data_IF_988939990426
#
_entry.id   IF_988939990426
#
_cell.length_a   1.000
_cell.length_b   1.000
_cell.length_c   1.000
_cell.angle_alpha   90.00
_cell.angle_beta   90.00
_cell.angle_gamma   90.00
#
_symmetry.space_group_name_H-M   'P 1'
#
loop_
_entity.id
_entity.type
_entity.pdbx_description
1 polymer ?
#
# COMPACT_ATOMS: atom_id res chain seq x y z
N UNK A 1 -15.21 -5.72 -1.71
CA UNK A 1 -14.48 -7.44 -1.47
C UNK A 1 -13.40 -7.19 -0.96
N UNK A 2 -12.20 -6.30 -1.02
CA UNK A 2 -11.12 -6.19 -0.30
C UNK A 2 -11.09 -6.79 1.10
N UNK A 3 -11.98 -6.78 2.23
CA UNK A 3 -12.00 -7.40 3.49
C UNK A 3 -11.83 -8.60 3.99
N UNK A 4 -12.60 -9.48 2.57
CA UNK A 4 -12.61 -10.97 2.90
C UNK A 4 -11.20 -11.53 2.74
N UNK A 5 -10.07 -11.06 2.21
CA UNK A 5 -8.62 -10.93 2.24
C UNK A 5 -7.72 -10.44 2.96
N UNK A 6 -7.80 -9.06 3.79
CA UNK A 6 -7.20 -8.43 3.85
C UNK A 6 -8.38 -7.53 5.03
N UNK A 7 -8.79 -8.33 6.19
CA UNK A 7 -9.21 -8.29 7.10
C UNK A 7 -9.06 -7.05 7.83
N UNK A 8 -9.60 -6.29 8.79
CA UNK A 8 -9.67 -5.03 9.69
C UNK A 8 -8.82 -5.76 10.59
N UNK A 9 -8.94 -6.66 11.12
CA UNK A 9 -8.85 -7.25 12.65
C UNK A 9 -7.46 -7.93 12.74
N UNK A 10 -6.77 -7.78 11.33
CA UNK A 10 -5.48 -8.49 10.80
C UNK A 10 -4.61 -7.47 10.36
N UNK A 11 -5.04 -5.99 10.37
CA UNK A 11 -4.38 -5.23 10.04
C UNK A 11 -3.22 -4.82 11.39
N UNK A 12 -2.16 -4.48 10.98
CA UNK A 12 -1.25 -4.46 12.13
C UNK A 12 -0.23 -3.05 11.47
N UNK A 13 -0.48 -1.82 12.73
CA UNK A 13 0.24 -0.84 12.18
C UNK A 13 2.23 -1.01 11.40
N UNK A 14 2.56 -0.39 10.37
CA UNK A 14 3.85 -0.93 10.01
C UNK A 14 4.72 0.23 9.55
N UNK A 15 4.77 1.31 10.84
CA UNK A 15 5.44 2.70 9.97
C UNK A 15 6.75 2.74 10.79
N UNK A 16 7.95 2.93 10.46
CA UNK A 16 8.52 3.21 10.96
C UNK A 16 9.17 4.62 10.65
N UNK A 17 10.31 5.30 11.21
CA UNK A 17 11.31 6.72 11.06
C UNK A 17 11.08 6.70 9.16
N UNK A 18 10.47 7.65 8.77
CA UNK A 18 10.09 7.65 7.49
C UNK A 18 9.31 8.63 7.05
N UNK A 19 9.50 9.12 5.84
CA UNK A 19 8.56 10.06 5.16
C UNK A 19 7.17 8.81 4.21
N UNK A 20 6.71 8.31 4.78
CA UNK A 20 5.49 7.19 4.47
C UNK A 20 4.41 6.83 5.74
N UNK A 21 3.53 6.28 5.22
CA UNK A 21 2.32 5.58 5.90
C UNK A 21 2.53 3.84 5.74
N UNK A 22 2.48 3.09 6.76
CA UNK A 22 2.23 1.39 6.20
C UNK A 22 1.51 1.16 7.64
N UNK A 23 1.12 0.14 6.96
CA UNK A 23 0.69 -1.23 7.46
C UNK A 23 0.81 -2.25 7.15
N UNK A 24 0.43 -3.62 7.40
CA UNK A 24 0.37 -4.93 6.95
C UNK A 24 -1.07 -5.84 7.50
N UNK A 25 -0.88 -6.53 6.28
CA UNK A 25 -1.81 -7.55 6.86
C UNK A 25 -1.29 -8.79 7.12
N UNK A 26 -1.12 -9.17 8.70
CA UNK A 26 -0.99 -10.65 8.54
C UNK A 26 -1.90 -11.40 9.76
N UNK A 27 -2.43 -12.35 9.58
CA UNK A 27 -1.95 -13.18 8.11
C UNK A 27 -2.87 -12.70 7.36
N UNK A 28 -2.48 -12.79 5.71
CA UNK A 28 -3.62 -12.80 5.13
C UNK A 28 -4.60 -14.16 4.62
N UNK A 29 -6.25 -13.69 4.59
CA UNK A 29 -7.22 -14.81 4.63
C UNK A 29 -7.64 -15.17 3.05
N UNK A 30 -8.01 -16.50 3.10
CA UNK A 30 -9.04 -16.79 2.08
C UNK A 30 -9.91 -16.62 1.95
N UNK A 31 -10.05 -15.60 1.39
CA UNK A 31 -11.41 -14.83 0.95
C UNK A 31 -12.48 -15.36 -0.42
N UNK A 32 -11.71 -16.17 -1.06
CA UNK A 32 -12.75 -16.65 -2.31
C UNK A 32 -12.31 -15.20 -3.51
N UNK A 33 -11.21 -14.76 -3.32
CA UNK A 33 -11.22 -13.40 -4.09
C UNK A 33 -9.66 -14.37 -5.19
N UNK A 34 -9.41 -12.46 -6.03
CA UNK A 34 -8.07 -13.22 -6.97
C UNK A 34 -6.96 -12.92 -6.26
N UNK A 35 -7.03 -12.13 -5.18
CA UNK A 35 -6.18 -11.84 -4.24
C UNK A 35 -5.61 -13.37 -3.07
N UNK A 36 -6.40 -13.94 -3.22
CA UNK A 36 -5.94 -15.05 -1.85
C UNK A 36 -4.76 -15.96 -2.56
N UNK A 37 -4.33 -15.90 -1.30
CA UNK A 37 -2.62 -16.67 -1.21
C UNK A 37 -2.62 -17.95 -1.49
N UNK A 38 -1.42 -18.26 -2.86
CA UNK A 38 -1.14 -19.13 -3.49
C UNK A 38 -2.15 -19.41 -4.94
N UNK A 39 -2.94 -18.37 -5.73
CA UNK A 39 -3.47 -18.49 -6.72
C UNK A 39 -2.43 -18.42 -7.81
N UNK A 40 -1.37 -17.60 -7.94
CA UNK A 40 0.40 -17.06 -8.34
C UNK A 40 1.23 -17.95 -7.07
N UNK A 41 2.31 -17.93 -8.55
CA UNK A 41 3.79 -18.00 -7.11
C UNK A 41 4.06 -16.94 -6.44
N UNK A 42 4.44 -17.35 -5.53
CA UNK A 42 5.42 -15.97 -4.20
C UNK A 42 6.41 -16.03 -5.34
N UNK A 43 6.82 -14.42 -4.69
CA UNK A 43 8.00 -14.14 -5.48
C UNK A 43 9.45 -15.08 -4.72
N UNK A 44 10.22 -15.09 -5.70
CA UNK A 44 11.44 -16.04 -5.06
C UNK A 44 12.21 -15.41 -3.97
N UNK A 45 12.40 -16.33 -2.81
CA UNK A 45 13.51 -15.41 -1.46
C UNK A 45 12.83 -14.56 -0.73
N UNK A 46 11.28 -14.75 -0.89
CA UNK A 46 11.00 -14.22 0.40
C UNK A 46 10.84 -15.04 1.42
N UNK A 47 10.85 -14.26 2.79
CA UNK A 47 10.97 -14.96 4.04
C UNK A 47 9.62 -15.65 4.58
N UNK A 48 9.72 -16.46 5.50
CA UNK A 48 7.93 -17.50 5.78
C UNK A 48 7.25 -16.41 6.18
N UNK A 49 7.37 -15.42 6.99
CA UNK A 49 6.46 -14.59 7.13
C UNK A 49 5.71 -13.71 6.16
N UNK A 50 6.46 -13.15 5.08
CA UNK A 50 6.38 -12.70 3.94
C UNK A 50 5.59 -13.22 3.02
N UNK A 51 5.49 -14.41 3.51
CA UNK A 51 4.70 -15.41 2.22
C UNK A 51 3.35 -15.86 2.55
N UNK A 52 2.72 -14.98 3.68
CA UNK A 52 1.58 -15.02 4.18
C UNK A 52 0.93 -13.43 4.56
N UNK A 53 1.73 -12.55 4.38
CA UNK A 53 1.53 -11.35 4.55
C UNK A 53 1.31 -10.35 3.71
N UNK A 54 0.14 -9.27 3.75
CA UNK A 54 0.65 -8.13 2.93
C UNK A 54 1.00 -6.72 3.40
N UNK A 55 1.64 -6.41 3.00
CA UNK A 55 2.52 -4.98 3.31
C UNK A 55 1.96 -3.67 2.58
N UNK A 56 0.75 -2.58 2.79
CA UNK A 56 0.24 -1.39 2.32
C UNK A 56 1.14 -0.35 2.52
N UNK A 57 1.97 0.49 1.84
CA UNK A 57 2.74 1.59 1.91
C UNK A 57 2.07 2.30 0.97
N UNK A 58 2.14 3.88 1.49
CA UNK A 58 2.27 5.34 0.73
C UNK A 58 3.57 5.96 0.88
N UNK A 59 4.45 6.07 0.30
CA UNK A 59 5.54 6.86 0.17
C UNK A 59 5.47 8.08 -0.77
N UNK A 60 5.37 9.22 0.39
CA UNK A 60 5.09 10.42 0.06
C UNK A 60 6.72 10.64 -0.87
N UNK A 61 5.91 11.70 -2.12
CA UNK A 61 4.82 12.54 -1.58
C UNK A 61 3.48 12.00 -2.52
N UNK A 62 3.61 10.69 -3.34
CA UNK A 62 2.68 10.61 -4.20
C UNK A 62 2.75 9.04 -4.81
N UNK A 63 3.42 7.58 -4.00
CA UNK A 63 3.85 6.84 -4.27
C UNK A 63 2.74 5.93 -3.48
N UNK A 64 2.04 4.98 -3.90
CA UNK A 64 1.72 3.59 -2.89
C UNK A 64 1.90 2.59 -3.35
N UNK A 65 2.58 1.43 -2.47
CA UNK A 65 2.37 0.16 -2.89
C UNK A 65 1.19 -0.63 -1.99
N UNK A 66 0.67 -1.85 -2.78
CA UNK A 66 0.53 -3.31 -2.03
C UNK A 66 1.42 -3.94 -2.43
N UNK A 67 2.08 -4.86 -1.71
CA UNK A 67 3.57 -6.06 -1.62
C UNK A 67 2.31 -7.05 -0.51
N UNK A 68 1.73 -7.70 -1.90
CA UNK A 68 1.20 -9.24 -1.84
C UNK A 68 2.72 -9.88 -1.91
N UNK A 69 2.18 -11.35 -1.70
CA UNK A 69 3.62 -12.83 -1.51
C UNK A 69 3.46 -12.80 -3.28
N UNK A 70 2.49 -12.69 -3.74
CA UNK A 70 2.57 -13.11 -5.64
C UNK A 70 2.44 -11.82 -6.29
N UNK A 71 2.41 -10.85 -5.89
CA UNK A 71 2.11 -9.64 -6.60
C UNK A 71 2.13 -8.23 -5.96
N UNK A 72 2.54 -7.74 -6.95
CA UNK A 72 2.94 -5.89 -6.54
C UNK A 72 2.08 -5.34 -7.37
N UNK A 73 1.36 -4.46 -6.50
CA UNK A 73 0.54 -2.79 -6.91
C UNK A 73 1.12 -2.00 -6.75
N UNK A 74 1.32 -1.52 -7.56
CA UNK A 74 2.12 0.34 -7.29
C UNK A 74 0.87 1.28 -8.62
N UNK A 75 0.97 2.42 -7.42
CA UNK A 75 0.04 3.79 -7.66
C UNK A 75 1.08 5.12 -8.06
N UNK A 76 1.01 5.67 -8.57
CA UNK A 76 2.01 7.19 -9.28
C UNK A 76 0.88 7.80 -8.78
N UNK A 77 0.33 9.17 -8.41
CA UNK A 77 -0.06 9.91 -8.31
C UNK A 77 0.38 10.93 -9.00
N UNK A 78 -0.03 11.67 -10.19
CA UNK A 78 0.47 12.90 -11.02
C UNK A 78 -1.07 14.19 -10.83
N UNK A 79 -0.63 15.19 -10.05
CA UNK A 79 -1.31 15.48 -10.19
C UNK A 79 -1.66 16.82 -11.64
N UNK A 80 -3.13 17.18 -11.47
CA UNK A 80 -3.22 18.02 -12.99
C UNK A 80 -3.42 19.41 -12.75
N UNK A 81 -4.68 19.26 -11.66
CA UNK A 81 -4.98 20.61 -11.51
C UNK A 81 -5.37 20.44 -9.69
N UNK A 82 -5.50 21.60 -9.32
CA UNK A 82 -6.92 21.86 -8.27
C UNK A 82 -8.15 20.86 -8.69
N UNK A 83 -8.10 20.13 -7.79
CA UNK A 83 -9.57 19.05 -7.23
C UNK A 83 -8.95 17.82 -8.79
N UNK A 84 -8.44 17.74 -9.57
CA UNK A 84 -7.57 17.11 -10.08
C UNK A 84 -5.98 16.16 -10.45
N UNK A 85 -6.26 14.79 -10.11
CA UNK A 85 -4.92 14.10 -10.07
C UNK A 85 -5.37 12.58 -11.11
N UNK A 86 -3.88 12.35 -11.63
CA UNK A 86 -4.19 11.48 -12.90
C UNK A 86 -3.56 9.78 -11.73
N UNK A 87 -4.05 8.70 -11.97
CA UNK A 87 -3.56 7.94 -11.07
C UNK A 87 -2.50 6.77 -12.62
N UNK A 88 -1.89 6.59 -12.08
CA UNK A 88 -0.53 5.45 -13.00
C UNK A 88 -0.65 4.28 -12.30
N UNK A 89 -1.49 3.47 -12.21
CA UNK A 89 -1.30 2.15 -11.59
C UNK A 89 -0.35 0.57 -12.12
N UNK A 90 0.35 0.11 -11.86
CA UNK A 90 0.59 -0.70 -12.67
C UNK A 90 0.57 -2.13 -11.31
N UNK A 91 0.35 -3.42 -12.17
CA UNK A 91 0.49 -4.94 -11.37
C UNK A 91 1.40 -5.42 -11.86
N UNK A 92 2.13 -5.66 -11.04
CA UNK A 92 3.47 -6.42 -11.45
C UNK A 92 3.71 -7.95 -10.51
N UNK A 93 4.14 -9.25 -11.37
CA UNK A 93 3.95 -10.02 -10.77
C UNK A 93 5.26 -11.13 -10.95
N UNK A 94 5.36 -11.65 -10.39
CA UNK A 94 6.98 -12.78 -10.61
C UNK A 94 7.13 -13.82 -12.36
N UNK A 95 7.88 -13.49 -12.95
CA UNK A 95 8.03 -14.22 -14.30
C UNK A 95 7.48 -15.65 -14.11
N UNK A 96 7.71 -16.26 -13.15
CA UNK A 96 7.16 -17.68 -12.74
C UNK A 96 5.75 -17.59 -12.77
N UNK A 97 4.45 -16.26 -12.84
CA UNK A 97 3.47 -17.03 -12.37
C UNK A 97 2.83 -16.64 -13.86
N UNK A 98 3.93 -16.91 -15.32
CA UNK A 98 3.22 -17.09 -16.69
C UNK A 98 3.65 -18.63 -16.94
N UNK A 99 4.18 -19.83 -15.83
CA UNK A 99 4.65 -21.49 -15.71
C UNK A 99 3.29 -21.77 -15.18
N UNK A 100 2.41 -21.21 -14.79
CA UNK A 100 1.28 -21.79 -13.89
C UNK A 100 0.13 -22.63 -14.95
N UNK A 101 -0.86 -23.71 -14.78
CA UNK A 101 -2.13 -23.74 -15.27
C UNK A 101 -3.09 -22.22 -15.13
N UNK A 102 -3.84 -22.17 -16.43
CA UNK A 102 -4.55 -21.26 -16.45
C UNK A 102 -4.19 -19.43 -16.12
N UNK A 103 -2.86 -19.27 -15.88
CA UNK A 103 -2.09 -18.47 -16.04
C UNK A 103 -2.78 -16.65 -16.96
N UNK A 104 -2.91 -17.00 -17.98
CA UNK A 104 -3.94 -15.55 -18.70
C UNK A 104 -4.85 -15.63 -17.62
N UNK A 105 -5.45 -16.35 -17.40
CA UNK A 105 -6.97 -16.30 -17.22
C UNK A 105 -6.79 -15.68 -15.34
N UNK A 106 -5.77 -16.27 -14.55
CA UNK A 106 -5.86 -15.93 -13.00
C UNK A 106 -5.30 -14.54 -13.48
N UNK A 107 -3.96 -13.94 -14.50
CA UNK A 107 -3.58 -12.85 -14.01
C UNK A 107 -5.03 -11.65 -14.44
N UNK A 108 -5.62 -12.01 -15.33
CA UNK A 108 -7.21 -11.04 -15.91
C UNK A 108 -8.08 -10.58 -14.60
N UNK A 109 -8.01 -12.23 -14.08
CA UNK A 109 -8.80 -11.98 -12.45
C UNK A 109 -8.04 -11.06 -11.70
N UNK A 110 -6.95 -10.93 -11.67
CA UNK A 110 -6.32 -10.12 -10.34
C UNK A 110 -5.76 -9.01 -10.80
N UNK A 111 -5.89 -8.45 -12.40
CA UNK A 111 -6.40 -7.41 -12.56
C UNK A 111 -7.92 -6.57 -12.37
N UNK A 112 -8.22 -7.51 -13.03
CA UNK A 112 -10.03 -6.87 -13.10
C UNK A 112 -10.36 -6.75 -11.47
N UNK A 113 -9.80 -7.32 -10.28
CA UNK A 113 -10.21 -7.16 -8.84
C UNK A 113 -9.40 -6.03 -8.55
N UNK A 114 -8.00 -5.96 -8.99
CA UNK A 114 -7.65 -4.52 -8.86
C UNK A 114 -7.93 -3.19 -9.47
N UNK A 115 -8.72 -3.48 -11.04
CA UNK A 115 -8.83 -2.41 -11.36
C UNK A 115 -10.64 -1.88 -10.41
N UNK A 116 -11.60 -2.72 -10.49
CA UNK A 116 -12.35 -2.77 -9.63
C UNK A 116 -12.35 -1.89 -8.24
N UNK A 117 -11.50 -2.31 -6.97
CA UNK A 117 -11.21 -1.97 -5.85
C UNK A 117 -10.35 -0.47 -5.55
N UNK A 118 -9.67 -0.27 -6.93
CA UNK A 118 -8.73 0.78 -7.22
C UNK A 118 -10.40 1.64 -7.65
N UNK A 119 -11.10 1.69 -8.40
CA UNK A 119 -12.31 2.43 -9.09
C UNK A 119 -12.83 2.73 -7.68
N UNK A 120 -13.29 1.66 -6.86
CA UNK A 120 -14.10 2.18 -5.64
C UNK A 120 -13.40 3.76 -4.72
N UNK A 121 -12.03 3.30 -4.96
CA UNK A 121 -11.77 4.44 -3.83
C UNK A 121 -11.79 5.87 -4.85
N UNK A 122 -11.52 5.62 -5.62
CA UNK A 122 -11.55 7.03 -6.85
C UNK A 122 -12.79 7.60 -6.61
N UNK A 123 -13.61 6.84 -6.18
CA UNK A 123 -15.55 7.28 -6.44
C UNK A 123 -15.36 8.11 -4.83
N UNK A 124 -14.85 7.06 -4.18
CA UNK A 124 -14.81 7.76 -2.26
C UNK A 124 -14.21 9.23 -2.54
N UNK A 125 -13.01 9.26 -3.21
CA UNK A 125 -12.27 10.73 -3.30
C UNK A 125 -12.74 11.80 -4.29
N UNK A 126 -13.65 11.32 -4.83
CA UNK A 126 -14.63 12.08 -6.07
C UNK A 126 -15.37 12.77 -4.98
N UNK A 127 -16.63 11.88 -4.07
CA UNK A 127 -17.10 12.31 -3.46
C UNK A 127 -16.81 13.37 -2.09
N UNK A 128 -15.91 12.90 -1.29
CA UNK A 128 -15.04 13.76 -0.52
C UNK A 128 -14.60 15.09 -1.40
N UNK A 129 -14.12 15.39 -2.40
CA UNK A 129 -13.86 16.52 -2.98
C UNK A 129 -15.23 17.08 -3.26
N UNK A 130 -16.15 16.72 -4.02
CA UNK A 130 -17.51 17.66 -4.06
C UNK A 130 -17.91 17.73 -2.55
N UNK A 131 -17.83 17.31 -1.70
CA UNK A 131 -18.42 17.89 -0.39
C UNK A 131 -17.59 18.69 0.27
N UNK A 132 -15.84 18.54 -0.28
CA UNK A 132 -15.31 19.32 0.80
C UNK A 132 -15.13 20.70 -0.25
N UNK A 133 -15.50 21.27 -1.21
CA UNK A 133 -15.52 22.53 -2.08
C UNK A 133 -16.74 23.03 -1.35
N UNK A 134 -17.92 22.86 -0.86
CA UNK A 134 -19.09 23.23 -0.23
C UNK A 134 -18.82 24.46 0.62
N UNK A 135 -19.05 25.41 0.62
CA UNK A 135 -18.57 26.55 1.88
C UNK A 135 -19.32 26.37 3.14
N UNK A 136 -19.80 25.99 3.26
CA UNK A 136 -20.14 24.94 4.49
C UNK A 136 -19.67 24.12 5.11
N UNK A 137 -18.82 23.86 4.83
CA UNK A 137 -17.78 22.73 5.40
C UNK A 137 -16.66 23.53 6.12
N UNK A 138 -16.91 23.04 7.46
CA UNK A 138 -15.47 24.06 8.21
C UNK A 138 -14.26 23.20 8.34
N UNK A 139 -14.62 21.51 8.26
CA UNK A 139 -13.73 20.94 8.66
C UNK A 139 -13.90 19.38 9.34
N UNK A 140 -13.11 18.24 9.93
CA UNK A 140 -13.59 17.26 9.67
C UNK A 140 -12.87 16.68 11.27
N UNK A 141 -12.78 15.69 12.05
CA UNK A 141 -11.88 15.33 13.02
C UNK A 141 -11.76 13.78 12.38
N UNK A 142 -10.54 13.77 12.76
CA UNK A 142 -9.93 11.61 13.06
C UNK A 142 -10.49 11.23 13.55
N UNK A 143 -10.69 9.65 13.36
CA UNK A 143 -10.55 8.55 14.22
C UNK A 143 -9.12 8.90 14.38
N UNK A 144 -8.82 8.43 16.42
CA UNK A 144 -8.16 8.35 16.46
C UNK A 144 -7.11 6.80 16.41
N UNK A 145 -8.41 6.05 16.15
CA UNK A 145 -8.48 4.66 15.54
C UNK A 145 -7.57 4.44 14.27
N UNK A 146 -8.29 4.63 13.57
CA UNK A 146 -8.30 4.81 11.87
C UNK A 146 -7.39 5.53 10.88
N UNK A 147 -7.70 6.75 11.74
CA UNK A 147 -7.05 7.64 10.62
C UNK A 147 -5.96 8.31 11.18
N UNK A 148 -4.75 7.99 12.07
CA UNK A 148 -3.59 8.54 12.38
C UNK A 148 -2.77 8.50 11.17
N UNK A 149 -2.62 7.02 10.40
CA UNK A 149 -1.79 7.12 9.31
C UNK A 149 -2.43 8.67 8.48
N UNK A 150 -3.49 9.44 7.76
CA UNK A 150 -4.24 10.27 7.18
C UNK A 150 -3.47 11.41 8.33
N UNK A 151 -3.44 11.43 9.16
CA UNK A 151 -3.12 12.53 10.21
C UNK A 151 -1.58 13.00 10.19
N UNK A 152 -0.56 11.65 9.93
CA UNK A 152 0.43 11.74 9.59
C UNK A 152 1.05 12.44 8.54
N UNK A 153 0.05 11.60 7.19
CA UNK A 153 0.30 12.01 5.62
C UNK A 153 0.05 13.63 5.64
N UNK A 154 -1.18 14.58 6.26
CA UNK A 154 -1.46 15.54 6.13
C UNK A 154 -0.41 16.39 6.82
N UNK A 155 0.22 15.67 7.95
CA UNK A 155 1.59 17.10 8.18
C UNK A 155 2.78 17.01 7.98
N UNK A 156 2.81 15.73 7.26
CA UNK A 156 4.07 15.87 5.87
C UNK A 156 3.86 16.64 5.15
N UNK A 157 2.65 17.14 4.50
CA UNK A 157 2.22 18.14 3.73
C UNK A 157 2.66 19.43 4.32
N UNK A 158 1.58 19.84 5.85
CA UNK A 158 1.73 20.70 6.24
C UNK A 158 3.56 21.54 6.26
N UNK A 159 4.17 20.60 6.48
CA UNK A 159 5.55 20.34 7.34
C UNK A 159 6.44 21.23 5.50
N UNK A 160 6.05 21.14 4.31
CA UNK A 160 6.58 20.92 3.07
C UNK A 160 5.86 22.07 2.78
N UNK A 161 4.53 22.41 3.33
CA UNK A 161 3.70 23.69 2.92
C UNK A 161 4.60 24.92 3.19
N UNK A 162 4.57 25.09 4.51
CA UNK A 162 5.45 26.34 5.74
C UNK A 162 6.75 26.16 5.34
N UNK A 163 7.54 25.08 5.30
CA UNK A 163 8.98 25.19 5.34
C UNK A 163 9.74 26.03 5.90
N UNK A 164 9.83 26.06 7.05
CA UNK A 164 11.02 26.66 8.22
C UNK A 164 11.83 26.01 7.97
N UNK A 165 13.29 26.74 8.84
CA UNK A 165 14.66 25.86 8.51
C UNK A 165 14.56 24.77 10.00
N UNK A 166 13.65 24.26 10.53
CA UNK A 166 13.36 23.32 11.39
C UNK A 166 12.03 22.46 10.40
N UNK A 167 11.11 22.64 9.72
CA UNK A 167 10.61 21.70 9.22
C UNK A 167 10.67 21.16 7.83
N UNK A 168 11.71 22.00 7.39
CA UNK A 168 12.38 21.68 6.00
C UNK A 168 12.99 20.35 5.44
N UNK A 169 13.55 19.69 6.66
CA UNK A 169 14.17 18.40 6.70
C UNK A 169 13.77 17.42 7.42
N UNK A 170 12.58 17.82 8.11
CA UNK A 170 11.59 16.93 8.99
C UNK A 170 11.27 15.38 8.66
N UNK A 171 11.74 14.82 9.41
CA UNK A 171 11.43 13.43 9.23
C UNK A 171 10.38 12.77 10.27
N UNK A 172 9.24 12.49 9.93
CA UNK A 172 8.70 11.73 11.28
C UNK A 172 9.08 10.12 11.82
N UNK A 173 9.14 10.50 13.16
CA UNK A 173 9.33 9.42 13.82
C UNK A 173 8.20 8.57 13.64
N UNK A 174 8.66 6.78 13.61
CA UNK A 174 7.98 5.60 13.36
C UNK A 174 7.40 5.10 14.96
N UNK A 175 6.40 4.46 14.40
CA UNK A 175 5.84 3.74 16.02
C UNK A 175 6.89 3.17 17.00
N UNK A 176 6.82 2.98 17.87
CA UNK A 176 8.17 2.95 19.39
C UNK A 176 8.49 1.79 19.17
N UNK A 177 7.58 0.68 18.72
CA UNK A 177 7.54 -1.01 18.21
C UNK A 177 7.75 -1.17 17.16
N UNK A 178 8.26 -0.59 16.07
CA UNK A 178 8.63 -0.81 15.02
C UNK A 178 9.69 -1.76 14.85
N UNK A 179 10.76 -1.47 15.72
CA UNK A 179 12.10 -2.46 15.64
C UNK A 179 11.63 -3.77 15.83
N UNK A 180 10.65 -4.15 17.22
CA UNK A 180 10.65 -5.41 17.57
C UNK A 180 9.77 -6.33 16.71
N UNK A 181 9.20 -5.62 15.74
CA UNK A 181 9.10 -6.19 14.15
C UNK A 181 9.75 -6.56 13.20
N UNK A 182 11.36 -5.84 13.31
CA UNK A 182 12.36 -5.92 12.37
C UNK A 182 12.81 -6.73 12.85
N UNK A 183 13.44 -6.78 14.22
CA UNK A 183 14.45 -7.99 14.91
C UNK A 183 14.02 -9.27 14.76
N UNK A 184 12.62 -9.08 14.53
CA UNK A 184 12.59 -10.87 14.90
C UNK A 184 12.99 -11.63 13.11
N UNK A 185 13.27 -9.78 11.86
CA UNK A 185 13.14 -10.56 10.68
C UNK A 185 15.02 -10.20 10.41
N UNK A 186 15.91 -9.92 11.31
CA UNK A 186 17.15 -9.89 11.25
C UNK A 186 18.30 -10.64 11.92
N UNK A 187 17.85 -11.84 12.36
CA UNK A 187 18.64 -12.73 12.78
C UNK A 187 18.95 -13.41 11.75
N UNK A 188 18.68 -13.34 10.01
CA UNK A 188 18.81 -14.28 9.02
C UNK A 188 19.33 -12.96 8.15
N UNK A 189 20.65 -13.02 8.11
CA UNK A 189 21.83 -11.96 7.25
C UNK A 189 22.53 -12.99 6.26
N UNK A 190 22.35 -13.51 5.32
CA UNK A 190 23.23 -13.59 4.09
C UNK A 190 22.40 -14.30 2.99
N UNK A 191 21.73 -13.41 1.75
CA UNK A 191 21.99 -14.08 0.61
C UNK A 191 21.43 -12.84 -0.20
N UNK A 192 22.50 -13.20 -1.09
CA UNK A 192 22.22 -11.72 -2.16
C UNK A 192 20.99 -12.01 -3.50
N UNK A 193 20.34 -11.14 -3.70
CA UNK A 193 19.46 -11.21 -4.88
C UNK A 193 20.33 -10.76 -5.60
N UNK A 194 20.85 -11.23 -6.97
CA UNK A 194 21.23 -10.85 -8.13
C UNK A 194 20.23 -11.35 -9.20
N UNK A 195 19.46 -10.92 -10.09
CA UNK A 195 18.41 -11.27 -11.60
C UNK A 195 17.29 -11.36 -10.83
N UNK A 196 16.32 -9.75 -10.47
CA UNK A 196 14.96 -10.11 -10.49
C UNK A 196 14.58 -8.75 -11.92
N UNK A 197 14.22 -9.53 -12.76
CA UNK A 197 13.55 -8.50 -13.73
C UNK A 197 12.13 -8.88 -13.69
N UNK A 198 11.58 -7.75 -13.51
CA UNK A 198 9.96 -7.40 -12.93
C UNK A 198 9.16 -7.22 -14.21
N UNK A 199 8.13 -7.92 -14.66
CA UNK A 199 7.22 -7.81 -15.78
C UNK A 199 6.33 -6.93 -15.57
N UNK A 200 6.39 -5.74 -16.25
CA UNK A 200 5.17 -4.70 -16.23
C UNK A 200 4.14 -5.66 -16.72
N UNK A 201 2.71 -5.62 -16.27
CA UNK A 201 1.60 -5.76 -17.07
C UNK A 201 0.79 -4.73 -18.07
#
# INVERSE_FOLDING_TARGET
DLCKVSGVDEHRRHQGRGMYMGFATDPLTKGGTALDPGRLPVYPALRAHRSTSAYHLALFPNTFFSLYPDALFRVVLSPSSPGRTIEHATLMTHRGALAVPDAEQKMEELYAFWDQINTEDIEICENVQKGTSVSAYEGGRFSFRFEEPVHRFQNMIVDKMLATPETRYRIPDGDATYHEYAEESEMLYHARCDDAEVVAL
#
